data_IF_245892440987
#
_entry.id   IF_245892440987
#
_cell.length_a   1.000
_cell.length_b   1.000
_cell.length_c   1.000
_cell.angle_alpha   90.00
_cell.angle_beta   90.00
_cell.angle_gamma   90.00
#
_symmetry.space_group_name_H-M   'P 1'
#
loop_
_entity.id
_entity.type
_entity.pdbx_description
1 polymer ?
#
# COMPACT_ATOMS: atom_id res chain seq x y z
N UNK A 1 17.56 -16.28 21.44
CA UNK A 1 16.83 -16.18 23.11
C UNK A 1 15.59 -15.42 22.35
N UNK A 2 14.50 -16.10 21.98
CA UNK A 2 13.04 -15.43 21.46
C UNK A 2 12.30 -15.27 22.34
N UNK A 3 12.44 -14.29 23.45
CA UNK A 3 11.51 -13.65 24.59
C UNK A 3 10.85 -13.13 24.49
N UNK A 4 9.80 -12.90 22.93
CA UNK A 4 8.51 -12.42 22.55
C UNK A 4 7.50 -13.63 22.37
N UNK A 5 6.53 -13.60 23.16
CA UNK A 5 5.57 -14.19 23.65
C UNK A 5 4.89 -13.78 21.83
N UNK A 6 4.22 -14.76 21.25
CA UNK A 6 3.84 -14.43 19.85
C UNK A 6 2.53 -13.81 19.99
N UNK A 7 2.17 -12.54 19.78
CA UNK A 7 1.01 -12.10 19.91
C UNK A 7 0.64 -11.53 18.65
N UNK A 8 -1.09 -12.21 19.07
CA UNK A 8 -2.01 -11.94 17.73
C UNK A 8 -2.81 -11.34 17.71
N UNK A 9 -3.12 -10.36 16.89
CA UNK A 9 -4.05 -9.04 16.78
C UNK A 9 -5.56 -9.72 16.37
N UNK A 10 -6.61 -9.83 17.44
CA UNK A 10 -7.89 -10.49 17.17
C UNK A 10 -8.62 -9.49 15.77
N UNK A 11 -8.09 -8.30 15.59
CA UNK A 11 -8.81 -7.56 14.19
C UNK A 11 -8.39 -7.92 12.98
N UNK A 12 -6.81 -9.02 12.86
CA UNK A 12 -6.36 -9.68 11.37
C UNK A 12 -7.42 -10.54 11.44
N UNK A 13 -8.22 -11.23 12.57
CA UNK A 13 -8.84 -12.57 11.71
C UNK A 13 -10.45 -12.15 11.89
N UNK A 14 -11.19 -10.92 11.72
CA UNK A 14 -12.06 -10.67 11.05
C UNK A 14 -13.00 -11.73 9.68
N UNK A 15 -14.24 -11.38 9.41
CA UNK A 15 -14.86 -12.06 8.91
C UNK A 15 -14.79 -12.03 7.04
N UNK A 16 -14.02 -10.80 6.89
CA UNK A 16 -13.18 -10.09 5.68
C UNK A 16 -12.22 -11.02 5.44
N UNK A 17 -12.04 -11.74 6.20
CA UNK A 17 -10.38 -12.62 5.81
C UNK A 17 -11.00 -13.98 5.05
N UNK A 18 -9.93 -14.44 4.19
CA UNK A 18 -10.41 -15.74 3.18
C UNK A 18 -10.09 -16.85 4.04
N UNK A 19 -11.19 -17.72 3.74
CA UNK A 19 -11.30 -18.65 4.90
C UNK A 19 -10.09 -19.89 4.54
N UNK A 20 -9.31 -19.67 3.03
CA UNK A 20 -8.05 -20.95 3.10
C UNK A 20 -7.19 -19.89 3.79
N UNK A 21 -6.68 -18.87 3.63
CA UNK A 21 -5.67 -18.17 4.05
C UNK A 21 -5.94 -18.11 5.64
N UNK A 22 -7.04 -17.98 6.35
CA UNK A 22 -7.82 -18.61 8.07
C UNK A 22 -6.68 -19.88 8.02
N UNK A 23 -7.34 -20.97 7.88
CA UNK A 23 -6.57 -21.97 7.99
C UNK A 23 -5.07 -22.47 8.05
N UNK A 24 -4.78 -22.00 7.01
CA UNK A 24 -3.17 -21.80 6.44
C UNK A 24 -2.18 -21.29 7.70
N UNK A 25 -3.12 -20.01 8.45
CA UNK A 25 -2.60 -19.16 9.15
C UNK A 25 -2.70 -19.67 10.92
N UNK A 26 -4.06 -20.39 10.73
CA UNK A 26 -3.83 -21.11 11.95
C UNK A 26 -3.01 -22.29 12.04
N UNK A 27 -2.90 -23.32 11.29
CA UNK A 27 -2.29 -24.54 11.00
C UNK A 27 -0.58 -23.62 11.33
N UNK A 28 0.05 -23.32 10.71
CA UNK A 28 1.18 -22.28 10.92
C UNK A 28 1.34 -21.88 12.72
N UNK A 29 0.60 -21.41 13.16
CA UNK A 29 0.48 -20.97 14.37
C UNK A 29 0.50 -22.16 15.56
N UNK A 30 0.00 -23.61 14.94
CA UNK A 30 0.05 -24.32 15.88
C UNK A 30 1.40 -25.07 15.78
N UNK A 31 1.99 -25.09 14.64
CA UNK A 31 3.50 -25.89 14.53
C UNK A 31 4.37 -24.45 15.46
N UNK A 32 3.94 -23.44 15.76
CA UNK A 32 4.76 -22.55 16.34
C UNK A 32 4.50 -22.90 18.25
N UNK A 33 3.16 -23.06 18.49
CA UNK A 33 3.14 -23.70 19.73
C UNK A 33 3.47 -24.95 20.61
N UNK A 34 3.61 -26.00 19.23
CA UNK A 34 4.14 -26.88 19.54
C UNK A 34 6.10 -27.04 19.79
N UNK A 35 6.46 -25.96 18.68
CA UNK A 35 7.79 -25.38 19.15
C UNK A 35 8.26 -24.53 20.00
N UNK A 36 7.30 -24.42 21.15
CA UNK A 36 7.05 -23.86 22.19
C UNK A 36 7.03 -22.47 22.45
N UNK A 37 6.07 -21.64 22.23
CA UNK A 37 5.61 -20.21 21.73
C UNK A 37 4.72 -20.60 22.12
N UNK A 38 4.36 -19.50 23.06
CA UNK A 38 3.05 -18.87 23.80
C UNK A 38 2.19 -18.14 23.02
N UNK A 39 1.49 -18.61 22.40
CA UNK A 39 0.16 -17.36 21.74
C UNK A 39 -0.80 -16.81 22.52
N UNK A 40 -0.37 -15.55 22.31
CA UNK A 40 -1.20 -14.33 23.39
C UNK A 40 -2.21 -13.49 22.53
N UNK A 41 -3.26 -13.59 22.49
CA UNK A 41 -4.27 -12.48 22.24
C UNK A 41 -4.27 -11.03 22.62
N UNK A 42 -4.03 -10.41 21.67
CA UNK A 42 -3.92 -8.57 22.07
C UNK A 42 -5.12 -8.01 21.16
N UNK A 43 -5.47 -6.77 21.23
CA UNK A 43 -6.00 -5.91 20.95
C UNK A 43 -5.34 -4.86 20.42
N UNK A 44 -5.74 -4.30 18.92
CA UNK A 44 -4.96 -3.34 17.88
C UNK A 44 -6.82 -2.38 18.00
N UNK A 45 -6.67 -1.51 18.56
CA UNK A 45 -7.87 -0.81 18.61
C UNK A 45 -7.88 0.39 17.40
N UNK A 46 -6.87 0.48 17.27
CA UNK A 46 -6.85 1.76 15.57
C UNK A 46 -5.98 1.00 14.54
N UNK A 47 -6.54 0.06 14.30
CA UNK A 47 -5.90 -1.15 13.10
C UNK A 47 -6.74 -0.51 12.09
N UNK A 48 -7.77 -0.58 12.40
CA UNK A 48 -9.12 -0.39 11.24
C UNK A 48 -8.77 1.30 10.44
N UNK A 49 -8.07 2.11 11.28
CA UNK A 49 -7.21 3.21 10.49
C UNK A 49 -6.11 3.61 9.89
N UNK A 50 -5.82 2.38 9.65
CA UNK A 50 -4.37 2.03 9.07
C UNK A 50 -4.73 2.08 7.53
N UNK A 51 -5.12 1.84 7.08
CA UNK A 51 -5.87 1.82 5.46
C UNK A 51 -5.76 3.48 5.17
N UNK A 52 -6.63 4.30 6.09
CA UNK A 52 -7.22 5.79 5.84
C UNK A 52 -5.60 6.57 5.95
N UNK A 53 -5.11 6.02 7.28
CA UNK A 53 -3.85 6.69 7.65
C UNK A 53 -2.74 6.56 6.47
N UNK A 54 -2.53 5.23 5.95
CA UNK A 54 -1.61 5.31 4.64
C UNK A 54 -2.21 5.77 3.66
N UNK A 55 -3.22 6.03 2.92
CA UNK A 55 -3.89 6.69 2.03
C UNK A 55 -3.17 8.23 1.99
N UNK A 56 -3.51 9.09 3.34
CA UNK A 56 -2.88 10.25 3.26
C UNK A 56 -1.38 10.86 3.65
N UNK A 57 -0.84 9.40 4.03
CA UNK A 57 0.56 9.63 4.19
C UNK A 57 1.48 9.11 3.35
N UNK A 58 1.53 8.42 2.52
CA UNK A 58 1.93 7.53 1.53
C UNK A 58 2.01 8.59 0.50
N UNK A 59 0.94 9.39 -0.07
CA UNK A 59 1.06 10.22 -1.47
C UNK A 59 1.82 11.52 -0.81
N UNK A 60 1.52 12.09 0.38
CA UNK A 60 1.84 12.89 0.62
C UNK A 60 3.73 12.85 0.39
N UNK A 61 4.36 11.96 1.15
CA UNK A 61 5.29 11.97 0.83
C UNK A 61 6.11 11.52 -0.53
N UNK A 62 5.17 10.77 -1.57
CA UNK A 62 5.63 10.31 -2.71
C UNK A 62 5.78 11.49 -3.31
N UNK A 63 4.56 12.42 -3.22
CA UNK A 63 4.78 13.77 -3.68
C UNK A 63 6.25 14.19 -2.98
N UNK A 64 6.09 14.83 -2.32
CA UNK A 64 7.51 15.24 -1.86
C UNK A 64 8.41 14.46 -2.18
N UNK A 65 9.27 13.12 -2.60
CA UNK A 65 10.41 12.43 -3.12
C UNK A 65 10.50 12.42 -4.74
N UNK A 66 9.43 12.76 -4.94
CA UNK A 66 8.95 12.54 -6.61
C UNK A 66 9.06 14.32 -6.88
N UNK A 67 8.95 15.36 -6.42
CA UNK A 67 8.97 16.53 -6.80
C UNK A 67 10.66 16.80 -7.34
N UNK A 68 11.52 16.34 -6.93
CA UNK A 68 13.07 16.36 -7.22
C UNK A 68 13.09 15.73 -8.51
N UNK A 69 12.12 15.20 -9.40
CA UNK A 69 12.40 14.66 -10.22
C UNK A 69 11.74 15.71 -11.66
N UNK A 70 11.96 16.99 -11.71
CA UNK A 70 11.39 18.13 -12.52
C UNK A 70 12.07 18.05 -13.70
N UNK A 71 12.90 16.66 -14.34
CA UNK A 71 13.26 17.28 -15.09
C UNK A 71 14.53 18.03 -16.03
N UNK A 72 14.62 19.07 -15.07
CA UNK A 72 15.85 19.62 -15.25
C UNK A 72 17.07 19.23 -15.03
N UNK A 73 17.09 18.51 -13.98
CA UNK A 73 18.81 17.52 -14.15
C UNK A 73 18.61 16.06 -14.75
N UNK A 74 17.80 15.49 -14.47
CA UNK A 74 17.31 14.25 -14.97
C UNK A 74 16.30 14.09 -15.55
N UNK A 75 15.88 13.23 -16.02
CA UNK A 75 14.58 12.30 -16.86
C UNK A 75 14.40 12.32 -18.27
N UNK A 76 13.50 11.65 -18.42
CA UNK A 76 12.95 11.37 -20.03
C UNK A 76 12.71 12.63 -20.63
N UNK A 77 13.27 13.39 -21.17
CA UNK A 77 13.13 14.06 -22.51
C UNK A 77 11.73 13.51 -23.55
N UNK A 78 10.78 14.68 -23.94
CA UNK A 78 9.60 14.16 -24.97
C UNK A 78 10.91 14.68 -26.53
N UNK A 79 11.10 13.99 -27.45
CA UNK A 79 12.10 14.77 -28.59
C UNK A 79 10.95 16.11 -29.17
N UNK A 80 11.52 17.25 -29.20
CA UNK A 80 11.24 18.61 -29.60
C UNK A 80 10.56 18.36 -30.68
N UNK A 81 8.72 18.26 -31.06
CA UNK A 81 8.44 18.41 -32.48
C UNK A 81 8.58 19.48 -32.78
N UNK A 82 9.77 20.09 -34.32
CA UNK A 82 9.70 21.05 -34.37
C UNK A 82 8.88 22.15 -34.14
N UNK A 83 8.66 23.02 -33.10
CA UNK A 83 8.40 24.13 -32.63
C UNK A 83 8.75 24.91 -31.86
N UNK A 84 9.92 25.97 -31.59
CA UNK A 84 10.87 26.68 -30.57
C UNK A 84 9.43 26.82 -29.32
N UNK A 85 8.73 26.47 -29.02
CA UNK A 85 8.54 26.59 -27.69
C UNK A 85 8.20 25.43 -26.21
N UNK A 86 9.07 25.74 -25.01
CA UNK A 86 9.68 24.65 -24.34
C UNK A 86 8.04 23.94 -23.64
N UNK A 87 7.77 23.30 -24.35
CA UNK A 87 6.02 22.33 -24.23
C UNK A 87 6.58 22.12 -22.69
N UNK A 88 6.45 22.33 -21.68
CA UNK A 88 6.69 21.88 -20.31
C UNK A 88 5.82 20.43 -20.38
N UNK A 89 6.57 19.62 -20.26
CA UNK A 89 5.92 18.06 -20.09
C UNK A 89 5.10 18.06 -19.20
N UNK A 90 4.05 18.71 -19.06
CA UNK A 90 2.63 18.96 -17.98
C UNK A 90 2.08 17.13 -18.54
N UNK A 91 2.17 16.64 -19.21
CA UNK A 91 1.42 14.87 -19.69
C UNK A 91 1.93 13.66 -19.07
N UNK A 92 3.27 13.94 -18.28
CA UNK A 92 3.86 12.85 -17.44
C UNK A 92 2.92 12.91 -16.21
N UNK A 93 2.75 14.19 -15.67
CA UNK A 93 1.95 14.45 -14.01
C UNK A 93 0.74 13.86 -14.51
N UNK A 94 0.03 13.54 -15.62
CA UNK A 94 -1.48 13.43 -15.79
C UNK A 94 -1.80 11.77 -16.09
N UNK A 95 -0.61 10.95 -15.46
CA UNK A 95 -1.08 9.40 -15.56
C UNK A 95 -1.69 9.12 -14.13
N UNK A 96 -1.36 9.79 -13.59
CA UNK A 96 -2.14 9.32 -11.89
C UNK A 96 -3.41 9.76 -11.25
N UNK A 97 -4.00 10.40 -12.07
CA UNK A 97 -5.28 10.74 -11.89
C UNK A 97 -6.53 10.82 -12.95
N UNK A 98 -6.33 9.93 -14.04
CA UNK A 98 -7.62 9.49 -15.17
C UNK A 98 -7.46 8.20 -15.25
N UNK A 99 -7.77 7.09 -14.37
CA UNK A 99 -8.72 5.89 -14.32
C UNK A 99 -9.72 5.85 -13.20
N UNK A 100 -10.28 6.75 -12.88
CA UNK A 100 -12.03 6.64 -11.88
C UNK A 100 -12.89 7.27 -13.02
N UNK A 101 -12.95 7.31 -14.36
CA UNK A 101 -14.47 7.30 -14.59
C UNK A 101 -14.50 7.22 -15.80
N UNK A 102 -14.68 5.35 -16.05
CA UNK A 102 -15.16 4.51 -16.92
C UNK A 102 -15.36 2.98 -16.23
N UNK A 103 -16.60 3.33 -15.77
CA UNK A 103 -16.87 2.36 -15.73
C UNK A 103 -18.64 2.48 -14.91
N UNK A 104 -19.24 2.37 -15.54
CA UNK A 104 -21.09 3.14 -15.54
C UNK A 104 -21.95 2.91 -16.99
N UNK A 105 -21.62 1.50 -17.64
CA UNK A 105 -22.13 1.22 -18.89
C UNK A 105 -22.91 -0.25 -18.79
N UNK A 106 -23.85 -0.89 -17.73
CA UNK A 106 -23.94 -1.90 -17.51
C UNK A 106 -25.77 -1.96 -17.11
N UNK A 107 -26.17 -1.68 -18.45
CA UNK A 107 -27.77 -2.73 -18.57
C UNK A 107 -28.48 -1.79 -19.73
#
# INVERSE_FOLDING_TARGET
MFRDSDRLPREYFNDDLDPDVRERVMAALSVLEQAGATLVDIELPHSHYAIATYYVIAPAEASANLARYDGVRFGYRCETGRSGRPSTCARAARVLVRRCSADSGGT
#
